data_IF_616578142920
#
_entry.id   IF_616578142920
#
_cell.length_a   1.000
_cell.length_b   1.000
_cell.length_c   1.000
_cell.angle_alpha   90.00
_cell.angle_beta   90.00
_cell.angle_gamma   90.00
#
_symmetry.space_group_name_H-M   'P 1'
#
loop_
_entity.id
_entity.type
_entity.pdbx_description
1 polymer ?
#
# COMPACT_ATOMS: atom_id res chain seq x y z
N UNK A 1 -18.16 17.57 -18.90
CA UNK A 1 -17.45 16.40 -17.43
C UNK A 1 -16.75 15.33 -18.49
N UNK A 2 -15.76 14.75 -18.99
CA UNK A 2 -15.45 13.20 -19.14
C UNK A 2 -15.17 12.68 -17.71
N UNK A 3 -15.90 11.77 -17.72
CA UNK A 3 -15.70 10.34 -16.53
C UNK A 3 -14.74 10.38 -17.15
N UNK A 4 -13.68 9.88 -16.75
CA UNK A 4 -12.52 9.17 -16.42
C UNK A 4 -12.60 7.68 -16.37
N UNK A 5 -13.34 7.08 -17.11
CA UNK A 5 -13.37 5.56 -16.94
C UNK A 5 -12.12 4.89 -16.89
N UNK A 6 -12.04 4.41 -15.96
CA UNK A 6 -10.32 3.81 -15.57
C UNK A 6 -10.56 2.81 -16.78
N UNK A 7 -9.44 2.40 -17.66
CA UNK A 7 -9.68 1.56 -19.02
C UNK A 7 -8.52 0.40 -18.35
N UNK A 8 -9.86 -0.95 -18.22
CA UNK A 8 -9.29 -1.69 -17.53
C UNK A 8 -8.33 -2.23 -18.85
N UNK A 9 -7.23 -2.96 -18.58
CA UNK A 9 -5.82 -2.85 -19.77
C UNK A 9 -6.03 -4.34 -20.25
N UNK A 10 -7.17 -5.44 -19.72
CA UNK A 10 -7.51 -6.58 -20.07
C UNK A 10 -6.94 -7.44 -18.82
N UNK A 11 -7.07 -8.83 -18.91
CA UNK A 11 -6.14 -9.96 -17.83
C UNK A 11 -4.64 -10.25 -18.03
N UNK A 12 -4.39 -10.33 -19.53
CA UNK A 12 -2.98 -10.77 -19.85
C UNK A 12 -1.84 -8.78 -19.72
N UNK A 13 -2.70 -8.21 -19.81
CA UNK A 13 -1.55 -6.45 -19.11
C UNK A 13 -1.53 -6.73 -17.58
N UNK A 14 -2.72 -7.05 -16.70
CA UNK A 14 -2.96 -7.41 -15.12
C UNK A 14 -1.77 -8.22 -14.96
N UNK A 15 -1.88 -9.60 -15.82
CA UNK A 15 -0.53 -10.43 -15.51
C UNK A 15 0.68 -10.15 -15.30
N UNK A 16 0.91 -9.65 -17.02
CA UNK A 16 2.36 -8.87 -17.32
C UNK A 16 2.60 -8.28 -16.08
N UNK A 17 1.94 -7.20 -15.71
CA UNK A 17 2.42 -6.07 -14.41
C UNK A 17 2.57 -6.73 -13.63
N UNK A 18 1.79 -7.68 -12.72
CA UNK A 18 2.07 -8.20 -11.56
C UNK A 18 3.30 -8.28 -11.13
N UNK A 19 3.67 -9.19 -12.65
CA UNK A 19 4.95 -10.50 -12.76
C UNK A 19 6.00 -9.69 -12.70
N UNK A 20 6.33 -8.07 -13.17
CA UNK A 20 7.25 -7.43 -13.60
C UNK A 20 7.69 -6.68 -11.77
N UNK A 21 6.32 -6.29 -11.59
CA UNK A 21 6.12 -5.97 -10.30
C UNK A 21 6.80 -6.94 -9.23
N UNK A 22 6.22 -7.96 -9.02
CA UNK A 22 7.38 -9.27 -8.49
C UNK A 22 8.80 -9.73 -8.85
N UNK A 23 8.64 -9.00 -9.71
CA UNK A 23 10.50 -9.55 -10.29
C UNK A 23 11.07 -8.54 -9.91
N UNK A 24 10.40 -6.99 -9.70
CA UNK A 24 10.87 -5.61 -9.14
C UNK A 24 11.58 -5.94 -7.36
N UNK A 25 9.93 -6.33 -6.50
CA UNK A 25 10.02 -6.07 -4.93
C UNK A 25 11.20 -7.53 -4.88
N UNK A 26 11.04 -8.43 -5.55
CA UNK A 26 12.15 -9.79 -5.19
C UNK A 26 13.95 -9.01 -5.36
N UNK A 27 14.07 -7.87 -6.00
CA UNK A 27 15.36 -7.16 -6.77
C UNK A 27 15.55 -6.32 -6.08
N UNK A 28 14.84 -5.36 -5.36
CA UNK A 28 14.88 -4.02 -5.04
C UNK A 28 14.00 -4.26 -3.47
N UNK A 29 13.83 -4.94 -2.93
CA UNK A 29 13.40 -4.69 -1.67
C UNK A 29 13.80 -5.96 -0.21
N UNK A 30 13.20 -6.33 0.57
CA UNK A 30 13.37 -7.35 1.33
C UNK A 30 12.61 -8.47 1.22
N UNK A 31 12.57 -9.68 2.10
CA UNK A 31 12.43 -10.84 2.08
C UNK A 31 11.16 -10.81 2.67
N UNK A 32 10.61 -9.79 3.61
CA UNK A 32 9.81 -9.47 3.98
C UNK A 32 8.87 -9.25 3.59
N UNK A 33 9.15 -8.00 2.63
CA UNK A 33 7.90 -7.81 1.30
C UNK A 33 7.80 -8.49 0.16
N UNK A 34 8.60 -9.45 -0.20
CA UNK A 34 8.63 -10.68 -0.62
C UNK A 34 7.36 -11.59 0.16
N UNK A 35 7.85 -12.06 0.96
CA UNK A 35 6.78 -12.53 1.71
C UNK A 35 5.42 -11.95 1.44
N UNK A 36 5.00 -10.95 2.09
CA UNK A 36 4.28 -10.30 2.23
C UNK A 36 2.96 -9.92 1.10
N UNK A 37 4.24 -9.64 -0.60
CA UNK A 37 3.18 -10.00 -2.06
C UNK A 37 3.27 -11.30 -2.32
N UNK A 38 3.79 -12.18 -1.58
CA UNK A 38 3.45 -13.76 -1.94
C UNK A 38 2.33 -13.61 -1.73
N UNK A 39 1.67 -13.98 -0.14
CA UNK A 39 0.54 -13.92 0.55
C UNK A 39 -0.43 -13.44 -0.06
N UNK A 40 -0.35 -11.89 -0.60
CA UNK A 40 -1.63 -11.24 -0.86
C UNK A 40 -1.95 -12.39 -2.29
N UNK A 41 -0.84 -12.19 -3.18
CA UNK A 41 -1.43 -13.20 -4.61
C UNK A 41 -1.96 -14.17 -4.11
N UNK A 42 -1.25 -14.82 -2.78
CA UNK A 42 -2.51 -16.35 -2.86
C UNK A 42 -3.72 -16.21 -2.58
N UNK A 43 -3.90 -14.71 -1.85
CA UNK A 43 -5.56 -14.58 -1.67
C UNK A 43 -6.23 -14.68 -3.05
N UNK A 44 -5.48 -14.22 -3.90
CA UNK A 44 -6.26 -13.36 -5.36
C UNK A 44 -7.06 -14.75 -5.93
N UNK A 45 -7.93 -14.41 -6.30
CA UNK A 45 -8.79 -15.11 -7.43
C UNK A 45 -9.13 -14.56 -8.41
N UNK A 46 -8.32 -13.44 -9.47
CA UNK A 46 -8.36 -12.88 -10.71
C UNK A 46 -9.15 -11.62 -9.94
N UNK A 47 -8.27 -10.25 -10.32
CA UNK A 47 -9.09 -9.37 -9.44
C UNK A 47 -8.38 -8.83 -8.40
N UNK A 48 -9.07 -8.09 -7.18
CA UNK A 48 -8.78 -7.90 -5.71
C UNK A 48 -9.25 -9.06 -5.31
N UNK A 49 -8.19 -9.30 -3.85
CA UNK A 49 -8.65 -10.62 -3.20
C UNK A 49 -9.51 -9.53 -1.83
N UNK A 50 -10.77 -10.41 -1.51
CA UNK A 50 -11.72 -10.05 -0.77
C UNK A 50 -10.89 -9.78 0.37
N UNK A 51 -11.02 -8.95 1.37
CA UNK A 51 -10.54 -8.63 2.46
C UNK A 51 -10.34 -9.68 3.60
N UNK A 52 -11.98 -10.47 3.55
CA UNK A 52 -11.93 -11.01 4.67
C UNK A 52 -11.42 -12.73 4.31
N UNK A 53 -10.75 -12.60 3.27
CA UNK A 53 -9.64 -13.83 3.40
C UNK A 53 -8.65 -13.42 3.87
N UNK A 54 -7.69 -12.22 4.55
CA UNK A 54 -6.45 -11.64 4.97
C UNK A 54 -6.88 -12.07 6.35
N UNK A 55 -5.79 -12.77 6.68
CA UNK A 55 -5.73 -13.18 8.27
C UNK A 55 -4.19 -12.81 8.69
N UNK A 56 -3.96 -11.72 9.63
CA UNK A 56 -3.04 -11.48 10.73
C UNK A 56 -1.88 -12.37 11.09
N UNK A 57 -2.92 -13.28 11.11
CA UNK A 57 -1.99 -14.24 12.39
C UNK A 57 -0.97 -15.29 11.50
N UNK A 58 -1.30 -15.54 9.81
CA UNK A 58 -0.28 -15.60 9.14
C UNK A 58 1.03 -14.90 8.76
N UNK A 59 0.71 -13.59 9.06
CA UNK A 59 2.25 -12.57 8.83
C UNK A 59 2.44 -11.72 10.16
N UNK A 60 2.50 -12.80 11.56
CA UNK A 60 2.01 -11.86 12.88
C UNK A 60 3.57 -11.04 12.94
N UNK A 61 4.77 -11.58 12.38
CA UNK A 61 6.08 -10.71 12.21
C UNK A 61 6.24 -9.38 11.67
N UNK A 62 4.94 -8.83 10.54
CA UNK A 62 4.87 -7.92 9.63
C UNK A 62 3.87 -6.79 10.51
N UNK A 63 3.27 -7.11 11.23
CA UNK A 63 1.71 -6.34 11.73
C UNK A 63 2.42 -5.33 12.39
N UNK A 64 3.51 -4.68 13.25
CA UNK A 64 3.83 -3.78 13.40
C UNK A 64 4.63 -2.58 12.40
N UNK A 65 4.77 -3.30 10.79
CA UNK A 65 5.50 -2.53 9.69
C UNK A 65 4.21 -2.28 8.70
N UNK A 66 2.65 -2.91 8.67
CA UNK A 66 1.55 -2.67 8.80
C UNK A 66 0.75 -1.18 8.75
N UNK A 67 -0.05 -0.91 7.78
CA UNK A 67 -1.43 -0.09 7.56
C UNK A 67 -2.70 -0.29 7.40
N UNK A 68 -3.52 -0.24 7.49
CA UNK A 68 -4.98 -0.39 7.05
C UNK A 68 -5.32 0.72 6.41
N UNK A 69 -5.69 1.03 5.38
CA UNK A 69 -6.49 2.34 4.71
C UNK A 69 -7.96 1.70 4.56
N UNK A 70 -8.61 2.74 4.90
CA UNK A 70 -10.36 2.42 4.10
C UNK A 70 -10.20 3.56 3.03
N UNK A 71 -10.88 3.11 2.09
CA UNK A 71 -11.46 3.92 0.76
C UNK A 71 -12.61 4.13 0.78
N UNK A 72 -12.93 5.67 1.02
CA UNK A 72 -14.26 5.97 1.67
C UNK A 72 -14.93 6.86 0.45
N UNK A 73 -16.33 6.82 0.04
CA UNK A 73 -16.74 6.72 -0.93
C UNK A 73 -17.95 7.59 -0.64
N UNK A 74 -18.37 9.20 -1.39
CA UNK A 74 -18.48 8.80 -2.87
C UNK A 74 -17.10 9.66 -3.49
N UNK A 75 -16.17 10.30 -2.78
CA UNK A 75 -15.07 10.66 -3.02
C UNK A 75 -14.01 10.19 -2.86
N UNK A 76 -12.23 10.13 -3.48
CA UNK A 76 -11.38 9.02 -2.66
C UNK A 76 -10.65 9.69 -1.76
N UNK A 77 -11.38 9.76 0.06
CA UNK A 77 -10.61 9.60 0.86
C UNK A 77 -10.17 8.41 1.32
N UNK A 78 -8.82 8.48 1.94
CA UNK A 78 -7.82 7.74 2.74
C UNK A 78 -7.76 7.57 3.78
N UNK A 79 -8.21 6.95 4.99
CA UNK A 79 -8.36 6.93 6.02
C UNK A 79 -7.63 5.81 7.06
N UNK A 80 -6.42 6.10 7.62
CA UNK A 80 -5.77 5.15 8.75
C UNK A 80 -6.77 4.56 9.39
N UNK A 81 -7.71 3.27 9.09
CA UNK A 81 -8.25 2.26 10.08
C UNK A 81 -7.53 1.80 11.24
N UNK A 82 -5.98 0.87 10.92
CA UNK A 82 -4.84 0.66 11.94
C UNK A 82 -3.46 0.98 11.45
N UNK A 83 -2.40 1.37 12.38
CA UNK A 83 -1.26 1.51 12.18
C UNK A 83 -0.67 1.09 12.65
N UNK A 84 0.33 0.32 12.33
CA UNK A 84 1.39 -0.54 13.07
C UNK A 84 2.04 0.32 13.65
N UNK A 85 2.45 -0.61 15.03
CA UNK A 85 3.36 0.25 16.02
C UNK A 85 4.60 0.62 16.16
N UNK A 86 5.28 -0.38 15.12
CA UNK A 86 6.63 0.03 14.70
C UNK A 86 6.85 1.09 13.73
N UNK A 87 5.78 1.57 12.45
CA UNK A 87 5.76 2.42 11.65
C UNK A 87 5.44 3.84 12.49
N UNK A 88 4.27 4.07 13.84
CA UNK A 88 3.74 4.75 14.48
C UNK A 88 5.21 5.34 15.31
N UNK A 89 6.07 4.15 15.66
CA UNK A 89 7.09 4.28 16.64
C UNK A 89 8.67 5.36 15.64
N UNK A 90 8.85 4.82 14.59
CA UNK A 90 9.92 5.47 13.35
C UNK A 90 9.18 6.68 12.68
N UNK A 91 8.03 6.62 12.85
CA UNK A 91 7.27 8.24 12.16
C UNK A 91 7.04 9.08 13.17
N UNK A 92 7.25 8.67 14.49
CA UNK A 92 6.88 9.43 15.68
C UNK A 92 5.67 10.05 16.17
N UNK A 93 4.49 9.15 15.18
CA UNK A 93 3.30 9.56 15.50
C UNK A 93 2.36 8.14 15.07
N UNK A 94 1.22 7.65 15.95
CA UNK A 94 0.23 7.07 15.30
C UNK A 94 -0.78 7.99 14.49
N UNK A 95 -1.01 7.32 12.89
CA UNK A 95 -1.93 8.43 12.23
C UNK A 95 -3.42 7.64 12.07
N UNK A 96 -3.73 6.43 13.35
CA UNK A 96 -5.06 5.71 12.90
C UNK A 96 -5.97 7.24 13.14
N UNK A 97 -7.20 6.64 12.55
CA UNK A 97 -7.82 7.97 12.23
C UNK A 97 -8.22 9.04 11.38
N UNK A 98 -6.92 9.17 10.63
CA UNK A 98 -6.13 10.58 10.20
C UNK A 98 -6.37 10.01 8.92
N UNK A 99 -6.70 11.11 7.40
CA UNK A 99 -6.86 10.82 6.59
C UNK A 99 -5.40 11.69 5.31
N UNK A 100 -4.99 10.77 4.67
CA UNK A 100 -4.02 11.08 3.54
C UNK A 100 -4.45 12.22 2.45
N UNK A 101 -4.01 13.33 2.71
CA UNK A 101 -3.59 14.41 1.98
C UNK A 101 -4.65 15.08 2.52
N UNK A 102 -4.52 15.27 4.39
CA UNK A 102 -5.12 16.26 4.50
C UNK A 102 -4.09 17.20 5.59
N UNK A 103 -3.93 18.54 5.42
CA UNK A 103 -3.10 19.35 6.38
C UNK A 103 -2.64 18.70 7.54
N UNK A 104 -1.64 19.10 7.52
CA UNK A 104 -0.31 18.49 8.91
C UNK A 104 -0.27 17.01 9.13
N UNK A 105 -1.04 16.44 8.33
CA UNK A 105 -0.46 14.84 8.48
C UNK A 105 0.64 14.01 7.42
N UNK A 106 1.14 14.92 6.89
CA UNK A 106 2.58 14.07 6.12
C UNK A 106 2.87 15.95 5.50
N UNK A 107 4.49 15.99 4.85
CA UNK A 107 5.08 17.55 5.04
C UNK A 107 4.20 17.53 3.06
N UNK A 108 3.53 18.74 3.15
CA UNK A 108 3.00 18.64 1.22
C UNK A 108 2.96 17.95 0.50
N UNK A 109 4.83 17.97 -0.18
CA UNK A 109 4.74 17.39 -1.59
C UNK A 109 4.90 16.02 -1.10
N UNK A 110 5.28 15.32 0.25
CA UNK A 110 4.88 13.54 0.49
C UNK A 110 3.43 13.81 0.65
N UNK A 111 2.50 14.58 1.00
CA UNK A 111 1.09 13.91 1.30
C UNK A 111 1.01 14.38 -0.22
N UNK A 112 0.78 14.91 -1.17
CA UNK A 112 0.99 15.02 -2.75
C UNK A 112 1.31 13.55 -3.38
N UNK A 113 2.44 12.69 -3.18
CA UNK A 113 3.16 11.70 -4.05
C UNK A 113 2.39 10.82 -3.16
N UNK A 114 1.83 10.57 -1.44
CA UNK A 114 1.29 9.97 -1.49
C UNK A 114 0.21 9.07 -1.62
N UNK A 115 -0.65 10.49 -1.60
CA UNK A 115 -2.35 10.78 -2.38
C UNK A 115 -1.99 9.91 -3.39
N UNK A 116 -1.28 10.56 -4.58
CA UNK A 116 -1.23 9.76 -5.84
C UNK A 116 -1.02 8.39 -5.89
N UNK A 117 -0.33 7.80 -5.00
CA UNK A 117 -0.09 6.48 -5.41
C UNK A 117 -1.67 5.43 -4.79
N UNK A 118 -2.40 5.81 -3.47
CA UNK A 118 -3.67 5.25 -3.23
C UNK A 118 -4.95 5.64 -4.27
N UNK A 119 -4.87 6.73 -5.30
CA UNK A 119 -5.25 7.21 -6.23
C UNK A 119 -4.94 6.10 -7.02
N UNK A 120 -4.01 5.78 -7.32
CA UNK A 120 -3.55 4.76 -8.83
C UNK A 120 -4.39 3.45 -8.32
N UNK A 121 -3.83 2.99 -6.81
CA UNK A 121 -3.74 1.38 -6.73
C UNK A 121 -5.87 1.62 -6.84
N UNK A 122 -6.48 2.70 -6.55
CA UNK A 122 -8.05 2.47 -6.17
C UNK A 122 -8.64 2.22 -7.69
N UNK A 123 -7.89 3.22 -8.41
CA UNK A 123 -8.10 3.06 -9.74
C UNK A 123 -7.87 2.45 -10.64
N UNK A 124 -6.61 1.85 -10.80
CA UNK A 124 -6.40 0.20 -11.54
C UNK A 124 -6.53 -1.02 -10.44
N UNK A 125 -6.46 -1.17 -9.23
CA UNK A 125 -6.97 -2.22 -8.71
C UNK A 125 -5.68 -2.88 -8.21
N UNK A 126 -3.74 -2.29 -9.10
CA UNK A 126 -3.32 -2.82 -9.53
C UNK A 126 -2.58 -2.76 -7.96
N UNK A 127 -1.30 -3.25 -7.36
CA UNK A 127 -0.63 -3.64 -6.22
C UNK A 127 0.34 -2.40 -6.50
N UNK A 128 0.97 -1.28 -5.78
CA UNK A 128 1.72 -0.51 -5.98
C UNK A 128 3.29 -0.46 -5.27
N UNK A 129 4.63 -0.70 -5.35
CA UNK A 129 5.56 -0.47 -5.00
C UNK A 129 6.44 0.37 -5.19
N UNK A 130 6.87 1.09 -4.08
CA UNK A 130 7.66 2.43 -4.48
C UNK A 130 8.74 2.36 -3.41
N UNK A 131 9.88 2.90 -3.88
CA UNK A 131 10.61 3.22 -2.72
C UNK A 131 10.93 4.82 -2.53
N UNK A 132 11.14 5.20 -1.48
CA UNK A 132 10.78 6.61 -1.04
C UNK A 132 11.93 6.92 0.09
N UNK A 133 12.89 8.03 -0.93
CA UNK A 133 14.08 8.44 0.76
C UNK A 133 13.14 9.38 1.99
N UNK A 134 13.79 8.78 2.94
CA UNK A 134 13.63 9.14 4.25
C UNK A 134 14.60 9.49 5.02
N UNK A 135 14.80 10.91 5.93
CA UNK A 135 15.49 11.39 6.24
C UNK A 135 14.70 11.82 8.10
N UNK A 136 15.20 10.34 8.91
CA UNK A 136 14.89 10.63 10.23
C UNK A 136 16.10 11.77 11.05
N UNK A 137 15.05 12.51 11.31
CA UNK A 137 15.92 13.24 12.25
C UNK A 137 17.65 13.94 12.16
N UNK A 138 17.54 14.07 10.15
CA UNK A 138 19.16 14.71 10.24
C UNK A 138 20.48 13.92 10.04
N UNK A 139 20.32 12.55 10.19
CA UNK A 139 21.66 12.08 10.07
C UNK A 139 21.95 10.34 9.99
N UNK A 140 20.54 10.34 9.15
CA UNK A 140 20.61 9.09 7.84
C UNK A 140 19.92 9.45 7.04
N UNK A 141 20.24 9.17 5.79
CA UNK A 141 19.68 9.02 5.00
C UNK A 141 19.06 7.42 4.84
N UNK A 142 17.47 7.01 4.57
CA UNK A 142 17.58 5.74 4.46
C UNK A 142 16.46 5.54 3.35
N UNK A 143 15.87 4.90 2.87
CA UNK A 143 14.56 4.58 1.87
C UNK A 143 13.53 3.64 2.39
N UNK A 144 12.22 4.41 2.70
CA UNK A 144 11.02 3.76 2.53
C UNK A 144 10.46 3.22 1.82
N UNK A 145 10.71 1.34 1.60
CA UNK A 145 10.06 0.79 0.77
C UNK A 145 8.50 0.48 1.03
N UNK A 146 7.67 0.77 0.15
CA UNK A 146 6.13 1.47 0.37
C UNK A 146 5.75 0.37 -0.56
N UNK A 147 4.89 -0.80 -0.10
CA UNK A 147 3.70 -1.51 -1.29
C UNK A 147 2.76 -1.82 -0.66
N UNK A 148 2.02 -0.74 -1.18
CA UNK A 148 0.35 -0.99 -1.16
C UNK A 148 -1.06 -1.74 -1.96
N UNK A 149 -1.19 -2.74 -1.53
CA UNK A 149 -1.67 -4.21 -1.99
C UNK A 149 -3.31 -3.53 -1.60
N UNK A 150 -3.93 -3.60 -2.74
CA UNK A 150 -5.47 -3.39 -2.53
C UNK A 150 -6.59 -4.20 -2.32
N UNK A 151 -7.88 -4.31 -1.77
CA UNK A 151 -8.49 -5.49 -1.37
C UNK A 151 -9.78 -4.51 -1.56
N UNK A 152 -11.13 -5.45 -2.04
CA UNK A 152 -12.11 -5.18 -1.85
C UNK A 152 -12.86 -5.77 -0.70
N UNK A 153 -13.97 -5.28 -0.51
CA UNK A 153 -15.30 -5.57 1.11
C UNK A 153 -16.25 -6.38 0.24
N UNK A 154 -16.45 -7.63 0.36
CA UNK A 154 -17.31 -8.41 -0.54
C UNK A 154 -18.45 -8.04 0.26
N UNK A 155 -18.49 -7.92 1.30
CA UNK A 155 -20.13 -6.65 1.82
C UNK A 155 -20.72 -5.47 1.17
N UNK A 156 -19.64 -5.19 0.56
CA UNK A 156 -19.86 -3.56 0.01
C UNK A 156 -19.94 -3.52 -1.60
N UNK A 157 -20.15 -5.22 -1.88
CA UNK A 157 -19.77 -5.15 -3.66
C UNK A 157 -18.66 -6.13 -4.34
N UNK A 158 -18.77 -6.11 -5.35
CA UNK A 158 -17.40 -6.75 -6.27
C UNK A 158 -16.99 -5.87 -6.70
N UNK A 159 -15.57 -5.71 -7.31
CA UNK A 159 -14.86 -4.97 -8.39
C UNK A 159 -14.38 -3.44 -7.87
N UNK A 160 -14.51 -3.15 -6.76
CA UNK A 160 -14.28 -1.60 -5.91
C UNK A 160 -13.01 -2.35 -5.45
N UNK A 161 -12.07 -1.60 -5.13
CA UNK A 161 -10.99 -0.45 -4.02
C UNK A 161 -11.65 -0.72 -2.84
N UNK A 162 -11.76 -1.34 -2.03
CA UNK A 162 -12.29 -0.23 -0.59
C UNK A 162 -11.48 -1.00 0.64
N UNK A 163 -9.92 -1.52 0.86
CA UNK A 163 -9.21 -1.39 1.42
C UNK A 163 -8.00 -1.45 0.91
N UNK A 164 -7.02 -0.73 1.55
CA UNK A 164 -5.49 -0.60 1.11
C UNK A 164 -4.49 -1.15 1.97
N UNK A 165 -4.11 -2.50 1.78
CA UNK A 165 -3.04 -2.58 2.77
C UNK A 165 -1.78 -1.66 2.54
N UNK A 166 -1.25 -0.98 3.25
CA UNK A 166 0.43 -0.76 3.31
C UNK A 166 1.00 -0.98 4.21
N UNK A 167 2.55 -1.79 3.62
CA UNK A 167 3.38 -1.97 3.88
C UNK A 167 4.79 -1.23 3.82
N UNK A 168 5.42 -0.79 5.24
CA UNK A 168 6.08 0.23 5.72
C UNK A 168 7.49 -0.56 5.80
N UNK A 169 8.70 -0.40 4.74
CA UNK A 169 9.79 -0.71 5.72
C UNK A 169 11.18 -0.07 5.45
N UNK A 170 11.71 0.13 6.49
CA UNK A 170 13.36 1.19 6.03
C UNK A 170 14.25 0.07 6.09
N UNK A 171 14.88 0.86 4.96
CA UNK A 171 15.91 0.04 4.63
C UNK A 171 17.21 0.99 4.61
N UNK A 172 18.01 1.33 5.53
CA UNK A 172 19.46 2.04 5.79
C UNK A 172 20.08 2.20 4.31
N UNK A 173 20.53 3.27 3.91
CA UNK A 173 21.57 3.15 2.62
C UNK A 173 22.96 2.57 2.69
N UNK A 174 23.05 1.28 2.19
CA UNK A 174 24.75 0.79 2.94
C UNK A 174 24.47 -1.26 2.83
N UNK A 175 23.23 -1.19 2.55
CA UNK A 175 23.02 -2.75 2.43
C UNK A 175 22.35 -3.48 1.08
N UNK A 176 23.07 -3.43 -0.10
CA UNK A 176 22.74 -4.16 -0.87
C UNK A 176 23.26 -5.42 -1.61
#
# INVERSE_FOLDING_TARGET
MPSTSGTYAGPESDERYIRDLVARVERESTPQKVRLMRYWLSLRDGGYPDYRRFDALDIPDLLGDLAVVEVERPGPRFRFRLYGTRVAEIRGRDLTGLYIGDPGVFPPDLNRLYRQSYVEVMETGRPVFSIVPYEPHRRVVGNYHRLLLPFTDSRRGLGTCDFILLSFQSVPLGLS
#
